data_IF_243737007196
#
_entry.id   IF_243737007196
#
_cell.length_a   1.000
_cell.length_b   1.000
_cell.length_c   1.000
_cell.angle_alpha   90.00
_cell.angle_beta   90.00
_cell.angle_gamma   90.00
#
_symmetry.space_group_name_H-M   'P 1'
#
loop_
_entity.id
_entity.type
_entity.pdbx_description
1 polymer ?
#
# COMPACT_ATOMS: atom_id res chain seq x y z
N UNK A 1 26.44 -8.28 -14.89
CA UNK A 1 26.36 -7.92 -16.41
C UNK A 1 25.17 -8.10 -17.01
N UNK A 2 24.51 -9.11 -16.76
CA UNK A 2 23.03 -9.12 -16.93
C UNK A 2 21.66 -8.24 -16.83
N UNK A 3 21.83 -8.09 -15.18
CA UNK A 3 20.70 -8.03 -14.47
C UNK A 3 21.09 -6.41 -14.57
N UNK A 4 22.50 -5.48 -14.85
CA UNK A 4 22.89 -3.76 -14.64
C UNK A 4 22.28 -3.49 -16.39
N UNK A 5 22.64 -4.49 -17.23
CA UNK A 5 21.77 -3.89 -18.87
C UNK A 5 20.24 -4.12 -18.48
N UNK A 6 19.91 -5.24 -17.98
CA UNK A 6 18.17 -4.81 -17.76
C UNK A 6 17.22 -3.69 -17.13
N UNK A 7 18.16 -3.56 -16.20
CA UNK A 7 17.91 -2.42 -15.24
C UNK A 7 18.34 -0.90 -16.55
N UNK A 8 19.37 -1.19 -16.76
CA UNK A 8 19.24 0.06 -17.68
C UNK A 8 18.26 0.22 -19.00
N UNK A 9 17.95 -0.91 -19.39
CA UNK A 9 16.73 -1.52 -20.62
C UNK A 9 15.39 -0.38 -20.05
N UNK A 10 15.35 -0.83 -18.37
CA UNK A 10 13.99 -0.72 -18.19
C UNK A 10 14.12 1.04 -17.27
N UNK A 11 15.37 1.63 -17.51
CA UNK A 11 15.40 3.32 -17.22
C UNK A 11 15.07 4.06 -18.58
N UNK A 12 15.96 3.05 -19.85
CA UNK A 12 15.90 4.14 -21.00
C UNK A 12 14.16 3.98 -21.48
N UNK A 13 13.70 3.04 -20.99
CA UNK A 13 12.23 3.31 -21.45
C UNK A 13 11.28 4.29 -20.47
N UNK A 14 10.73 5.47 -20.78
CA UNK A 14 10.56 6.86 -19.81
C UNK A 14 8.97 5.92 -20.43
N UNK A 15 8.95 5.26 -19.33
CA UNK A 15 7.41 4.51 -19.53
C UNK A 15 6.98 4.03 -18.07
N UNK A 16 7.41 4.24 -16.86
CA UNK A 16 6.85 4.24 -15.63
C UNK A 16 5.23 3.92 -15.57
N UNK A 17 4.50 4.17 -16.33
CA UNK A 17 3.28 4.81 -16.40
C UNK A 17 2.44 3.64 -17.34
N UNK A 18 3.32 2.67 -17.78
CA UNK A 18 2.94 1.60 -18.52
C UNK A 18 3.33 0.10 -18.07
N UNK A 19 3.74 0.29 -17.01
CA UNK A 19 3.80 -0.94 -15.52
C UNK A 19 2.38 -1.51 -15.04
N UNK A 20 1.11 -0.84 -15.93
CA UNK A 20 -0.16 -1.29 -15.95
C UNK A 20 -0.69 -1.97 -16.22
N UNK A 21 0.07 -3.13 -17.80
CA UNK A 21 -1.04 -3.86 -17.97
C UNK A 21 0.44 -4.93 -18.65
N UNK A 22 0.40 -6.18 -18.15
CA UNK A 22 0.49 -7.19 -18.89
C UNK A 22 2.63 -7.61 -18.82
N UNK A 23 3.10 -6.96 -17.77
CA UNK A 23 4.53 -7.68 -17.35
C UNK A 23 4.35 -8.79 -16.61
N UNK A 24 4.78 -9.92 -17.16
CA UNK A 24 5.30 -11.36 -16.83
C UNK A 24 5.02 -11.83 -15.89
N UNK A 25 4.80 -12.65 -14.82
CA UNK A 25 4.90 -12.70 -13.22
C UNK A 25 6.39 -13.05 -12.78
N UNK A 26 7.57 -13.68 -13.71
CA UNK A 26 8.58 -13.72 -13.50
C UNK A 26 9.38 -12.49 -13.55
N UNK A 27 9.03 -11.81 -14.50
CA UNK A 27 9.49 -10.34 -14.35
C UNK A 27 9.31 -9.55 -13.02
N UNK A 28 8.06 -9.57 -12.53
CA UNK A 28 7.42 -9.14 -11.34
C UNK A 28 8.76 -9.36 -9.84
N UNK A 29 8.36 -10.71 -10.23
CA UNK A 29 8.97 -11.62 -9.03
C UNK A 29 10.90 -10.92 -8.94
N UNK A 30 11.41 -11.04 -10.01
CA UNK A 30 12.39 -10.06 -10.05
C UNK A 30 13.05 -9.03 -9.53
N UNK A 31 11.83 -7.96 -9.82
CA UNK A 31 11.66 -6.56 -9.49
C UNK A 31 11.44 -6.70 -8.53
N UNK A 32 10.68 -7.52 -7.79
CA UNK A 32 10.48 -7.57 -6.47
C UNK A 32 11.88 -7.56 -5.56
N UNK A 33 12.35 -9.17 -5.64
CA UNK A 33 13.83 -9.70 -5.30
C UNK A 33 14.70 -8.44 -5.21
N UNK A 34 14.93 -7.39 -6.51
CA UNK A 34 15.95 -6.65 -6.51
C UNK A 34 15.55 -4.86 -5.59
N UNK A 35 14.53 -5.19 -5.54
CA UNK A 35 13.51 -3.85 -4.72
C UNK A 35 13.92 -3.80 -3.33
N UNK A 36 13.65 -5.11 -3.14
CA UNK A 36 13.59 -5.81 -1.81
C UNK A 36 15.09 -5.93 -1.41
N UNK A 37 16.11 -6.26 -2.06
CA UNK A 37 17.43 -6.59 -1.81
C UNK A 37 18.17 -4.95 -1.68
N UNK A 38 17.74 -3.74 -2.47
CA UNK A 38 18.66 -2.61 -2.72
C UNK A 38 17.86 -1.98 -0.92
N UNK A 39 16.64 -2.24 -0.82
CA UNK A 39 16.05 -1.53 0.08
C UNK A 39 16.52 -2.14 1.60
N UNK A 40 17.01 -3.34 1.38
CA UNK A 40 17.61 -3.77 3.13
C UNK A 40 19.22 -3.97 3.39
N UNK A 41 19.97 -3.26 2.05
CA UNK A 41 21.37 -2.48 1.77
C UNK A 41 21.15 -1.35 2.39
N UNK A 42 20.24 -0.51 2.34
CA UNK A 42 19.85 0.45 3.08
C UNK A 42 19.54 0.24 4.83
N UNK A 43 19.08 -0.33 4.88
CA UNK A 43 18.49 -0.71 5.96
C UNK A 43 19.40 -1.09 7.16
N UNK A 44 20.37 -1.88 6.32
CA UNK A 44 21.50 -2.53 6.91
C UNK A 44 22.46 -1.66 7.48
N UNK A 45 22.21 -0.13 7.21
CA UNK A 45 23.48 0.69 7.49
C UNK A 45 23.38 1.19 8.99
N UNK A 46 24.73 1.30 9.74
CA UNK A 46 24.31 2.08 10.93
C UNK A 46 24.59 3.52 10.49
N UNK A 47 23.12 4.32 11.38
CA UNK A 47 23.27 5.64 11.41
C UNK A 47 23.42 6.52 12.38
N UNK A 48 24.43 7.61 12.50
CA UNK A 48 24.74 8.78 13.65
C UNK A 48 23.18 9.39 13.79
N UNK A 49 22.57 9.42 13.06
CA UNK A 49 21.61 10.53 13.43
C UNK A 49 20.19 9.80 13.71
N UNK A 50 19.79 10.04 15.03
CA UNK A 50 18.78 9.31 15.39
C UNK A 50 17.01 9.54 15.15
N UNK A 51 16.96 10.57 14.18
CA UNK A 51 15.55 10.39 13.32
C UNK A 51 15.51 9.94 12.30
N UNK A 52 17.29 9.41 11.55
CA UNK A 52 17.49 8.27 10.45
C UNK A 52 16.97 6.84 11.14
N UNK A 53 17.31 6.78 12.52
CA UNK A 53 17.78 5.26 12.48
C UNK A 53 15.82 4.77 13.17
N UNK A 54 15.45 6.10 13.99
CA UNK A 54 14.06 5.84 13.99
C UNK A 54 13.30 5.51 12.49
N UNK A 55 13.26 5.99 11.28
CA UNK A 55 13.01 6.38 10.09
C UNK A 55 13.51 4.64 9.91
N UNK A 56 14.56 4.15 9.66
CA UNK A 56 15.18 3.01 9.26
C UNK A 56 13.98 1.82 10.20
N UNK A 57 14.27 2.19 11.45
CA UNK A 57 13.12 1.71 12.30
C UNK A 57 11.67 1.31 11.61
N UNK A 58 11.23 1.74 11.00
CA UNK A 58 9.86 2.21 10.53
C UNK A 58 10.36 1.15 9.37
N UNK A 59 10.85 1.62 8.08
CA UNK A 59 10.79 0.82 7.42
C UNK A 59 11.40 -0.60 7.28
N UNK A 60 12.36 -1.10 8.53
CA UNK A 60 12.65 -2.77 8.70
C UNK A 60 10.72 -2.95 9.28
N UNK A 61 10.21 -2.31 9.92
CA UNK A 61 9.02 -3.14 10.53
C UNK A 61 7.71 -3.52 9.37
N UNK A 62 8.37 -2.52 8.11
CA UNK A 62 6.98 -3.32 7.25
C UNK A 62 7.78 -3.84 5.98
N UNK A 63 8.81 -4.27 6.00
CA UNK A 63 9.84 -4.68 5.06
C UNK A 63 8.97 -5.58 4.29
N UNK A 64 8.14 -6.37 4.74
CA UNK A 64 7.76 -7.21 3.70
C UNK A 64 6.70 -7.00 2.95
N UNK A 65 6.38 -5.67 3.12
CA UNK A 65 5.48 -5.17 2.53
C UNK A 65 5.16 -3.82 1.75
N UNK A 66 6.01 -2.58 1.94
CA UNK A 66 6.28 -1.95 0.85
C UNK A 66 6.51 -1.80 -0.25
N UNK A 67 6.90 -3.40 -0.85
CA UNK A 67 6.57 -3.69 -2.73
C UNK A 67 5.54 -4.21 -2.65
N UNK A 68 4.90 -4.81 -2.35
CA UNK A 68 3.39 -5.61 -2.31
C UNK A 68 2.95 -5.13 -3.83
N UNK A 69 2.65 -3.65 -4.05
CA UNK A 69 1.87 -3.30 -5.64
C UNK A 69 2.96 -3.89 -6.51
N UNK A 70 4.36 -4.59 -6.57
CA UNK A 70 4.94 -5.19 -7.63
C UNK A 70 4.48 -6.38 -8.02
N UNK A 71 4.07 -6.91 -7.11
CA UNK A 71 3.45 -8.37 -6.99
C UNK A 71 1.99 -8.69 -7.32
N UNK A 72 1.41 -7.53 -6.95
CA UNK A 72 -0.22 -7.59 -7.05
C UNK A 72 -0.37 -6.48 -7.67
N UNK A 73 -0.71 -6.28 -9.26
CA UNK A 73 -1.36 -5.53 -9.46
C UNK A 73 -2.38 -4.80 -9.85
N UNK A 74 -3.31 -5.35 -8.58
CA UNK A 74 -4.19 -4.93 -8.06
C UNK A 74 -4.55 -4.06 -6.70
N UNK A 75 -2.94 -3.72 -6.40
CA UNK A 75 -2.70 -2.86 -5.21
C UNK A 75 -1.98 -1.37 -5.86
N UNK A 76 -2.64 -0.32 -6.15
CA UNK A 76 -2.12 1.03 -6.33
C UNK A 76 -0.43 1.34 -5.57
N UNK A 77 0.52 1.89 -6.34
CA UNK A 77 1.78 2.16 -6.03
C UNK A 77 1.74 3.30 -4.47
N UNK A 78 0.99 3.96 -5.11
CA UNK A 78 0.36 5.14 -4.11
C UNK A 78 -0.37 5.16 -2.74
N UNK A 79 -0.62 5.46 -1.94
CA UNK A 79 -1.21 5.23 -0.79
C UNK A 79 -1.99 6.02 -0.54
N UNK A 80 -2.53 6.74 -1.60
CA UNK A 80 -3.78 7.41 -2.02
C UNK A 80 -5.31 6.33 -1.36
N UNK A 81 -5.50 5.57 -2.26
CA UNK A 81 -6.80 4.95 -1.90
C UNK A 81 -6.46 4.57 0.34
N UNK A 82 -5.27 3.95 0.66
CA UNK A 82 -5.27 4.05 2.29
C UNK A 82 -5.64 5.39 3.21
N UNK A 83 -4.98 6.01 2.43
CA UNK A 83 -5.24 7.75 2.87
C UNK A 83 -7.06 7.83 2.73
N UNK A 84 -7.36 7.79 1.63
CA UNK A 84 -8.45 8.59 1.52
C UNK A 84 -9.46 7.99 2.42
N UNK A 85 -9.37 6.27 2.23
CA UNK A 85 -9.75 5.33 3.67
C UNK A 85 -9.63 5.72 4.90
N UNK A 86 -8.91 6.47 5.33
CA UNK A 86 -8.31 6.85 6.92
C UNK A 86 -9.49 8.48 6.68
N UNK A 87 -9.47 9.50 5.81
CA UNK A 87 -9.84 10.42 6.29
C UNK A 87 -11.10 10.45 6.55
N UNK A 88 -11.63 9.76 6.45
CA UNK A 88 -13.01 10.01 7.03
C UNK A 88 -13.10 9.82 8.94
N UNK A 89 -12.34 8.90 8.98
CA UNK A 89 -11.95 8.64 10.13
C UNK A 89 -11.16 9.38 11.43
N UNK A 90 -10.59 10.19 10.30
CA UNK A 90 -9.36 11.23 11.39
C UNK A 90 -10.55 12.67 11.26
N UNK A 91 -11.29 12.98 10.20
CA UNK A 91 -12.39 14.08 10.26
C UNK A 91 -13.00 13.73 11.53
N UNK A 92 -13.91 12.74 11.54
CA UNK A 92 -14.52 12.04 12.48
C UNK A 92 -13.88 11.84 13.78
N UNK A 93 -12.97 11.49 14.31
CA UNK A 93 -12.16 11.67 15.19
C UNK A 93 -11.89 12.57 15.79
N UNK A 94 -11.53 13.85 14.62
CA UNK A 94 -11.76 15.26 15.35
C UNK A 94 -12.88 15.85 15.54
N UNK A 95 -13.87 15.69 15.19
CA UNK A 95 -15.14 16.17 15.04
C UNK A 95 -15.60 15.66 17.01
N UNK A 96 -15.34 14.55 16.72
CA UNK A 96 -15.79 14.14 17.95
C UNK A 96 -14.91 14.31 19.29
N UNK A 97 -13.85 14.72 19.47
CA UNK A 97 -13.00 15.24 20.58
C UNK A 97 -12.43 13.92 21.09
N UNK A 98 -12.20 12.79 20.25
CA UNK A 98 -11.21 11.46 20.59
C UNK A 98 -12.14 10.40 21.52
N UNK A 99 -11.90 8.92 20.94
CA UNK A 99 -12.50 7.93 21.38
C UNK A 99 -11.72 7.82 22.91
N UNK A 100 -12.23 8.62 23.66
CA UNK A 100 -12.47 8.45 25.45
C UNK A 100 -12.98 7.68 25.80
N UNK A 101 -13.67 6.38 25.61
CA UNK A 101 -14.82 6.15 25.77
C UNK A 101 -14.70 5.14 25.13
N UNK A 102 -15.15 3.60 25.63
CA UNK A 102 -15.67 2.25 24.58
C UNK A 102 -17.18 2.81 24.18
N UNK A 103 -17.53 3.43 24.87
CA UNK A 103 -19.04 3.92 24.17
C UNK A 103 -18.66 4.61 22.88
N UNK A 104 -18.24 5.62 22.87
CA UNK A 104 -17.78 6.70 21.70
C UNK A 104 -17.07 5.56 20.86
N UNK A 105 -15.96 4.63 21.09
CA UNK A 105 -15.41 3.71 20.15
C UNK A 105 -16.47 3.25 19.36
N UNK A 106 -17.19 2.38 19.79
CA UNK A 106 -18.12 1.28 19.78
C UNK A 106 -18.74 2.49 18.32
N UNK A 107 -19.64 3.28 18.98
CA UNK A 107 -20.17 4.40 18.27
C UNK A 107 -19.45 4.59 16.71
N UNK A 108 -18.17 4.62 17.00
CA UNK A 108 -17.13 5.57 15.50
C UNK A 108 -16.91 4.42 15.09
N UNK A 109 -16.93 2.81 15.43
CA UNK A 109 -17.05 1.61 14.31
C UNK A 109 -18.28 1.46 13.75
N UNK A 110 -19.09 0.98 14.72
CA UNK A 110 -20.75 1.24 13.53
C UNK A 110 -20.82 2.04 12.66
N UNK A 111 -20.53 3.37 12.41
CA UNK A 111 -20.88 4.82 11.82
C UNK A 111 -19.46 4.41 10.48
N UNK A 112 -18.28 4.19 10.99
CA UNK A 112 -17.40 3.67 9.84
C UNK A 112 -17.83 2.53 8.98
N UNK A 113 -18.22 1.36 10.20
CA UNK A 113 -18.59 -0.22 9.00
C UNK A 113 -19.63 0.16 8.22
N UNK A 114 -21.00 0.26 9.17
CA UNK A 114 -21.97 0.63 8.38
C UNK A 114 -22.46 1.07 6.79
N UNK A 115 -22.09 2.30 6.26
CA UNK A 115 -21.70 2.69 4.94
C UNK A 115 -21.11 1.57 4.17
N UNK A 116 -19.53 0.94 4.80
CA UNK A 116 -18.68 0.52 3.89
C UNK A 116 -19.10 -0.75 3.35
N UNK A 117 -19.79 -1.64 4.63
CA UNK A 117 -20.71 -2.79 3.91
C UNK A 117 -21.77 -2.59 3.26
N UNK A 118 -22.57 -2.04 3.03
CA UNK A 118 -23.24 -1.29 2.68
C UNK A 118 -23.10 -1.36 1.53
N UNK A 119 -21.89 -0.39 0.69
CA UNK A 119 -21.49 -0.28 -0.26
C UNK A 119 -21.38 -1.73 -0.82
N UNK A 120 -20.33 -2.38 -0.40
CA UNK A 120 -19.63 -3.80 -0.51
C UNK A 120 -20.93 -4.77 -1.25
N UNK A 121 -22.15 -4.81 -0.01
CA UNK A 121 -23.25 -5.79 -0.13
C UNK A 121 -24.32 -5.15 -1.83
N UNK A 122 -24.22 -3.78 -1.82
CA UNK A 122 -25.28 -3.50 -2.74
C UNK A 122 -23.96 -3.77 -4.32
N UNK A 123 -23.22 -3.99 -4.15
CA UNK A 123 -22.18 -4.51 -5.23
C UNK A 123 -22.11 -5.93 -5.28
N UNK A 124 -22.15 -6.95 -4.68
CA UNK A 124 -22.48 -8.38 -4.77
C UNK A 124 -23.67 -8.32 -5.15
N UNK A 125 -24.92 -7.46 -5.13
CA UNK A 125 -26.23 -7.74 -5.25
C UNK A 125 -26.56 -7.13 -6.63
N UNK A 126 -25.53 -6.46 -7.34
CA UNK A 126 -25.83 -5.92 -8.75
C UNK A 126 -25.23 -6.76 -9.65
N UNK A 127 -23.89 -7.39 -9.24
CA UNK A 127 -22.88 -8.52 -10.42
C UNK A 127 -23.69 -9.61 -10.27
N UNK A 128 -24.25 -10.03 -9.04
CA UNK A 128 -24.95 -10.96 -9.32
C UNK A 128 -26.19 -11.41 -10.42
N UNK A 129 -26.50 -9.87 -10.25
CA UNK A 129 -27.65 -9.98 -11.16
C UNK A 129 -27.35 -9.82 -12.85
N UNK A 130 -25.71 -9.76 -12.99
CA UNK A 130 -25.77 -9.19 -14.20
C UNK A 130 -24.90 -10.82 -14.65
N UNK A 131 -24.94 -11.48 -13.94
CA UNK A 131 -24.11 -12.92 -14.25
C UNK A 131 -25.01 -13.76 -14.44
N UNK A 132 -26.43 -13.38 -14.96
CA UNK A 132 -27.68 -14.39 -14.85
C UNK A 132 -27.87 -14.24 -16.32
#
# INVERSE_FOLDING_TARGET
MQEEEFIEQLRAGNEWSELETDLLPEVRETLWKLAQKALRKQISKEYSVEKVRKFVGKINNGFDYWFTFVINPGVEPNNNRAERALRPHVVLRKILGALRNDKRTSIHERIMTTPATWGQNSLQMLTTKLTC
#
